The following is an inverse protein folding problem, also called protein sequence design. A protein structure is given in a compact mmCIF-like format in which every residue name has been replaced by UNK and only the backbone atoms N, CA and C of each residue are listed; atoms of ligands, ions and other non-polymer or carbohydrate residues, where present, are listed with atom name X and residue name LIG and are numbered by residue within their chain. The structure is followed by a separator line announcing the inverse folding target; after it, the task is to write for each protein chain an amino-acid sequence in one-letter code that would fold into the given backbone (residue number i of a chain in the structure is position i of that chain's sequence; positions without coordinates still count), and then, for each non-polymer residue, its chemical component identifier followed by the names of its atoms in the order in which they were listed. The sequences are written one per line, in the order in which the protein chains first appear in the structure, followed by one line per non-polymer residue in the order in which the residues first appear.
data_IF_138275819356
#
_entry.id   IF_138275819356
#
_cell.length_a   1.000
_cell.length_b   1.000
_cell.length_c   1.000
_cell.angle_alpha   90.00
_cell.angle_beta   90.00
_cell.angle_gamma   90.00
#
_symmetry.space_group_name_H-M   'P 1'
#
loop_
_entity.id
_entity.type
_entity.pdbx_description
1 polymer ?
#
# COMPACT_ATOMS: atom_id res chain seq x y z
N UNK A 1 -7.84 10.75 -6.24
CA UNK A 1 -8.05 9.78 -5.27
C UNK A 1 -7.66 10.19 -4.12
N UNK A 2 -8.59 10.65 -3.38
CA UNK A 2 -8.71 11.00 -2.00
C UNK A 2 -8.74 10.71 -0.79
N UNK A 3 -8.02 10.28 0.42
CA UNK A 3 -7.99 9.55 1.24
C UNK A 3 -8.64 10.34 2.24
N UNK A 4 -9.66 10.02 3.40
CA UNK A 4 -9.90 10.81 4.73
C UNK A 4 -9.54 9.26 5.72
N UNK A 5 -8.45 10.08 6.38
CA UNK A 5 -8.04 9.36 7.55
C UNK A 5 -8.06 9.67 8.55
N UNK A 6 -8.37 9.18 9.86
CA UNK A 6 -8.25 9.91 11.59
C UNK A 6 -6.86 8.88 11.98
N UNK A 7 -6.26 9.97 12.91
CA UNK A 7 -5.57 9.13 13.79
C UNK A 7 -6.20 7.76 14.61
N UNK A 8 -5.53 6.31 14.85
CA UNK A 8 -6.11 5.25 15.88
C UNK A 8 -5.25 5.64 17.04
N UNK A 9 -5.66 5.95 18.23
CA UNK A 9 -5.34 6.47 19.46
C UNK A 9 -3.54 6.18 19.73
N UNK A 10 -3.10 7.69 19.25
CA UNK A 10 -1.23 7.56 19.30
C UNK A 10 -0.46 6.33 18.45
N UNK A 11 0.75 7.07 18.25
CA UNK A 11 1.37 6.40 17.54
C UNK A 11 1.98 6.82 16.07
N UNK A 12 1.32 6.44 15.14
CA UNK A 12 1.37 6.64 13.63
C UNK A 12 0.20 5.82 12.68
N UNK A 13 -0.82 4.98 13.50
CA UNK A 13 -2.11 5.01 12.36
C UNK A 13 -2.78 5.50 12.25
N UNK A 14 -3.60 5.26 11.17
CA UNK A 14 -4.33 6.01 10.84
C UNK A 14 -5.54 5.05 9.89
N UNK A 15 -6.73 5.19 9.90
CA UNK A 15 -7.90 4.90 9.33
C UNK A 15 -9.42 5.73 8.99
N UNK A 16 -9.60 5.27 7.87
CA UNK A 16 -11.07 5.67 6.80
C UNK A 16 -11.23 5.37 5.72
N UNK A 17 -11.22 5.97 4.70
CA UNK A 17 -12.36 5.80 3.62
C UNK A 17 -11.46 6.74 2.62
N UNK A 18 -12.24 6.04 1.18
CA UNK A 18 -11.86 7.10 -0.18
C UNK A 18 -13.03 8.19 -0.22
N UNK A 19 -13.02 9.19 -0.72
CA UNK A 19 -13.92 10.09 -0.73
C UNK A 19 -15.09 9.76 -1.88
N UNK A 20 -14.67 8.88 -2.59
CA UNK A 20 -15.70 8.53 -3.76
C UNK A 20 -15.74 7.25 -3.89
N UNK A 21 -15.37 6.42 -3.51
CA UNK A 21 -15.91 4.84 -3.15
C UNK A 21 -16.85 4.73 -2.32
N UNK A 22 -18.19 4.25 -2.53
CA UNK A 22 -18.35 3.81 -0.97
C UNK A 22 -17.95 2.74 -0.44
N UNK A 23 -18.32 1.94 0.69
CA UNK A 23 -17.48 0.72 1.12
C UNK A 23 -16.15 0.72 1.64
N UNK A 24 -15.60 1.58 1.27
CA UNK A 24 -14.12 1.43 1.24
C UNK A 24 -13.67 1.52 2.51
N UNK A 25 -12.32 0.89 3.16
CA UNK A 25 -11.60 0.83 4.14
C UNK A 25 -10.13 1.20 3.40
N UNK A 26 -9.79 1.70 4.33
CA UNK A 26 -8.35 2.29 4.22
C UNK A 26 -7.84 2.84 5.67
N UNK A 27 -6.52 1.87 5.47
CA UNK A 27 -5.57 1.45 7.04
C UNK A 27 -4.00 2.11 6.57
N UNK A 28 -3.43 3.18 7.05
CA UNK A 28 -2.07 3.45 6.90
C UNK A 28 -1.33 3.33 7.96
N UNK A 29 -0.12 3.46 8.19
CA UNK A 29 0.70 3.76 9.23
C UNK A 29 1.83 4.47 8.63
N UNK A 30 2.37 5.15 9.62
CA UNK A 30 3.81 6.15 9.05
C UNK A 30 4.75 5.92 10.02
N UNK A 31 4.92 5.09 10.27
CA UNK A 31 5.57 4.63 11.98
C UNK A 31 7.09 4.42 10.98
N UNK A 32 7.62 3.95 9.86
CA UNK A 32 8.71 3.65 9.28
C UNK A 32 8.42 4.26 7.66
N UNK A 33 7.56 5.09 7.43
CA UNK A 33 7.46 5.11 6.23
C UNK A 33 5.90 4.91 6.10
N UNK A 34 5.41 5.28 4.80
CA UNK A 34 4.29 5.20 4.20
C UNK A 34 3.59 3.90 4.07
N UNK A 35 3.28 3.28 5.08
CA UNK A 35 2.65 2.10 3.85
C UNK A 35 1.31 1.93 4.76
N UNK A 36 0.31 0.96 4.27
CA UNK A 36 -1.23 0.41 4.31
C UNK A 36 -1.58 -0.28 3.21
N UNK A 37 -2.91 -0.62 3.73
CA UNK A 37 -4.35 -1.04 2.82
C UNK A 37 -5.22 -0.45 2.47
N UNK A 38 -5.55 -0.34 1.00
CA UNK A 38 -6.66 0.54 0.68
C UNK A 38 -7.48 -0.75 -0.29
N UNK A 39 -8.78 -1.06 0.62
CA UNK A 39 -9.65 -1.86 0.24
C UNK A 39 -10.84 -1.23 -0.68
N UNK A 40 -11.41 -1.75 -1.75
CA UNK A 40 -12.70 -1.54 -2.16
C UNK A 40 -13.86 -2.53 -2.72
N UNK A 41 -14.51 -2.12 -3.15
CA UNK A 41 -15.05 -3.46 -3.27
C UNK A 41 -14.95 -4.92 -3.47
N UNK A 42 -14.15 -4.89 -4.49
CA UNK A 42 -13.67 -5.93 -5.70
C UNK A 42 -11.71 -6.11 -5.57
N UNK A 43 -11.26 -5.09 -4.86
CA UNK A 43 -10.00 -4.59 -4.86
C UNK A 43 -9.23 -4.29 -3.72
N UNK A 44 -8.39 -4.81 -3.52
CA UNK A 44 -6.96 -4.26 -2.51
C UNK A 44 -6.04 -4.12 -3.15
N UNK A 45 -5.52 -2.63 -2.49
CA UNK A 45 -4.02 -2.34 -2.95
C UNK A 45 -3.44 -2.19 -1.91
N UNK A 46 -1.74 -2.53 -2.19
CA UNK A 46 -1.17 -2.67 -1.01
C UNK A 46 -0.33 -1.32 -1.20
N UNK A 47 0.53 -0.46 -0.37
CA UNK A 47 1.78 0.33 -0.48
C UNK A 47 2.79 0.11 0.39
N UNK A 48 3.49 0.37 -0.06
CA UNK A 48 5.10 0.07 0.58
C UNK A 48 5.61 1.05 0.07
N UNK A 49 7.30 1.71 0.93
CA UNK A 49 8.08 2.18 0.53
C UNK A 49 8.94 1.00 -0.10
N UNK A 50 10.18 2.18 -1.08
CA UNK A 50 10.12 1.30 -2.41
C UNK A 50 11.67 1.01 -1.96
N UNK A 51 12.14 0.13 -1.60
CA UNK A 51 13.35 -0.35 -0.95
C UNK A 51 14.75 -0.07 -1.28
N UNK A 52 15.56 0.74 -1.49
CA UNK A 52 16.73 1.36 -1.99
C UNK A 52 16.52 2.57 -2.22
N UNK A 53 15.60 3.35 -2.31
CA UNK A 53 14.97 4.46 -3.00
C UNK A 53 15.62 5.45 -1.61
N UNK A 54 16.50 6.53 -3.09
CA UNK A 54 17.07 8.12 -2.16
C UNK A 54 16.06 8.70 -2.34
N UNK A 55 14.84 8.98 -2.84
CA UNK A 55 14.11 9.66 -3.28
C UNK A 55 12.33 9.57 -2.64
N UNK A 56 12.55 8.27 -0.87
CA UNK A 56 11.14 8.38 -0.59
C UNK A 56 9.83 7.87 -1.39
N UNK A 57 10.32 7.04 -2.54
CA UNK A 57 9.64 6.79 -3.32
C UNK A 57 8.35 5.55 -2.65
N UNK A 58 7.53 5.27 -2.80
CA UNK A 58 6.32 4.35 -2.92
C UNK A 58 5.89 3.20 -4.28
N UNK A 59 5.76 2.08 -3.84
CA UNK A 59 5.26 1.41 -4.83
C UNK A 59 3.79 0.73 -4.45
N UNK A 60 1.88 1.22 -5.14
CA UNK A 60 1.05 0.69 -5.10
C UNK A 60 1.40 -0.65 -5.80
N UNK A 61 0.89 -1.55 -5.43
CA UNK A 61 -0.07 -3.24 -5.68
C UNK A 61 -1.05 -3.45 -5.60
N UNK A 62 -1.49 -4.17 -6.82
CA UNK A 62 -3.13 -5.02 -6.59
C UNK A 62 -2.53 -6.64 -5.30
N UNK A 63 -3.31 -6.13 -4.50
CA UNK A 63 -3.19 -7.38 -3.94
C UNK A 63 -4.41 -8.55 -4.32
N UNK A 64 -3.86 -9.56 -4.58
CA UNK A 64 -4.69 -10.85 -5.15
C UNK A 64 -4.73 -11.55 -4.04
N UNK A 65 -6.03 -11.78 -3.48
CA UNK A 65 -6.16 -13.48 -2.92
C UNK A 65 -5.11 -14.53 -3.55
N UNK A 66 -4.19 -14.89 -3.37
CA UNK A 66 -3.85 -16.24 -3.62
C UNK A 66 -4.63 -16.87 -2.72
N UNK A 67 -5.30 -17.74 -3.33
CA UNK A 67 -5.60 -18.64 -2.62
C UNK A 67 -4.72 -19.82 -2.30
N UNK A 68 -4.38 -19.97 -0.63
CA UNK A 68 -3.19 -20.39 -0.48
C UNK A 68 -2.34 -21.51 -0.75
N UNK A 69 -1.14 -20.92 -1.44
CA UNK A 69 -0.01 -21.86 -1.62
C UNK A 69 1.12 -21.03 -0.77
N UNK A 70 1.02 -21.31 0.63
CA UNK A 70 2.08 -20.96 1.55
C UNK A 70 3.21 -21.85 0.95
N UNK A 71 4.05 -21.62 0.01
CA UNK A 71 5.39 -22.26 -0.03
C UNK A 71 6.11 -21.14 0.58
N UNK A 72 7.25 -21.47 1.57
CA UNK A 72 8.27 -20.70 2.04
C UNK A 72 9.27 -20.60 1.40
N UNK A 73 9.25 -19.05 1.45
CA UNK A 73 9.97 -18.18 0.11
C UNK A 73 11.62 -19.21 0.29
N UNK A 74 11.73 -19.74 -0.94
CA UNK A 74 12.80 -19.85 -1.22
C UNK A 74 13.42 -18.73 -2.11
N UNK A 75 14.51 -18.38 -2.29
CA UNK A 75 15.06 -17.30 -3.20
C UNK A 75 15.34 -18.28 -4.30
N UNK A 76 14.73 -17.94 -5.68
CA UNK A 76 14.90 -17.88 -6.80
C UNK A 76 14.11 -16.93 -7.67
N UNK A 77 14.67 -15.67 -7.79
CA UNK A 77 14.77 -14.77 -9.29
C UNK A 77 13.35 -15.23 -10.60
N UNK A 78 12.41 -14.57 -10.07
CA UNK A 78 10.94 -14.87 -11.24
C UNK A 78 10.74 -13.31 -11.22
N UNK A 79 11.61 -12.57 -11.52
CA UNK A 79 11.08 -11.23 -12.09
C UNK A 79 10.40 -11.13 -13.48
N UNK A 80 9.10 -11.36 -13.12
CA UNK A 80 8.26 -11.09 -14.36
C UNK A 80 6.74 -11.70 -13.83
N UNK A 81 6.36 -10.84 -13.27
CA UNK A 81 4.30 -10.42 -13.36
C UNK A 81 3.88 -9.79 -12.64
N UNK A 82 4.68 -9.45 -11.14
CA UNK A 82 4.27 -8.14 -10.20
C UNK A 82 4.66 -6.76 -10.96
N UNK A 83 5.28 -6.50 -11.76
CA UNK A 83 5.71 -5.40 -12.19
C UNK A 83 4.36 -4.76 -12.70
N UNK A 84 3.43 -5.15 -13.40
CA UNK A 84 2.84 -4.84 -14.77
C UNK A 84 1.57 -3.95 -14.55
N UNK A 85 1.07 -3.78 -12.71
CA UNK A 85 -0.04 -2.76 -12.35
C UNK A 85 0.60 -2.42 -10.86
N UNK A 86 1.71 -1.82 -11.12
CA UNK A 86 2.13 -1.36 -9.87
C UNK A 86 2.42 0.40 -10.14
N UNK A 87 1.55 0.53 -9.28
CA UNK A 87 2.24 2.36 -9.76
C UNK A 87 3.04 3.05 -8.92
N UNK A 88 3.90 4.26 -9.33
CA UNK A 88 4.70 4.73 -8.90
C UNK A 88 4.52 6.08 -8.01
N UNK A 89 4.49 6.42 -6.69
CA UNK A 89 3.58 7.44 -6.36
C UNK A 89 4.94 8.36 -5.72
N UNK A 90 5.17 9.50 -6.44
CA UNK A 90 6.09 10.46 -5.79
C UNK A 90 5.28 11.88 -4.62
N UNK A 91 5.74 11.52 -3.35
CA UNK A 91 5.19 12.29 -2.19
C UNK A 91 5.98 13.64 -2.13
N UNK A 92 6.00 14.41 -2.52
CA UNK A 92 6.17 15.90 -2.31
C UNK A 92 6.27 16.56 -0.86
N UNK A 93 7.16 16.53 0.07
CA UNK A 93 7.54 16.87 0.94
C UNK A 93 7.42 18.83 0.76
N UNK A 94 6.37 19.18 1.69
CA UNK A 94 6.12 20.97 1.51
C UNK A 94 7.06 21.18 3.08
N UNK A 95 8.67 21.69 2.58
CA UNK A 95 9.48 22.18 3.81
C UNK A 95 9.01 23.94 3.67
#
# INVERSE_FOLDING_TARGET
MCLYVTPVQGHCFYQGYASEIPNSVVTLSTCSGLRGLLQFENVSYGIEPLESSTTFEHVIYLIRDKKSDFSPITENNSTTQFADQSYKILVKSNN
#
